data_IF_209199808290
#
_entry.id   IF_209199808290
#
_cell.length_a   1.000
_cell.length_b   1.000
_cell.length_c   1.000
_cell.angle_alpha   90.00
_cell.angle_beta   90.00
_cell.angle_gamma   90.00
#
_symmetry.space_group_name_H-M   'P 1'
#
loop_
_entity.id
_entity.type
_entity.pdbx_description
1 polymer ?
#
# COMPACT_ATOMS: atom_id res chain seq x y z
N UNK A 1 34.00 -30.21 -8.06
CA UNK A 1 33.30 -29.15 -8.30
C UNK A 1 32.34 -28.36 -7.76
N UNK A 2 32.54 -27.12 -7.22
CA UNK A 2 32.24 -26.00 -6.83
C UNK A 2 31.30 -25.21 -8.34
N UNK A 3 30.15 -25.54 -7.78
CA UNK A 3 28.81 -25.17 -8.13
C UNK A 3 28.46 -23.71 -7.95
N UNK A 4 29.25 -22.64 -8.46
CA UNK A 4 29.21 -21.27 -8.27
C UNK A 4 27.35 -21.13 -8.34
N UNK A 5 26.68 -21.07 -8.02
CA UNK A 5 25.55 -20.45 -8.23
C UNK A 5 25.45 -18.83 -8.81
N UNK A 6 25.48 -18.78 -9.57
CA UNK A 6 25.11 -17.90 -10.31
C UNK A 6 23.87 -16.99 -9.75
N UNK A 7 24.53 -15.78 -8.83
CA UNK A 7 23.78 -14.62 -8.25
C UNK A 7 22.90 -14.45 -9.42
N UNK A 8 21.78 -14.83 -9.67
CA UNK A 8 20.93 -13.88 -10.38
C UNK A 8 20.76 -12.39 -9.69
N UNK A 9 21.69 -11.36 -11.20
CA UNK A 9 21.54 -9.98 -10.42
C UNK A 9 20.11 -9.97 -10.94
N UNK A 10 19.01 -9.82 -9.85
CA UNK A 10 17.92 -9.47 -10.13
C UNK A 10 17.91 -8.05 -10.02
N UNK A 11 17.33 -7.09 -11.10
CA UNK A 11 17.45 -6.06 -11.60
C UNK A 11 16.53 -5.11 -10.43
N UNK A 12 17.08 -4.01 -9.99
CA UNK A 12 15.96 -3.62 -8.85
C UNK A 12 14.67 -3.08 -9.94
N UNK A 13 14.73 -2.58 -10.90
CA UNK A 13 13.23 -2.57 -11.61
C UNK A 13 12.43 -3.67 -11.59
N UNK A 14 13.08 -4.98 -11.75
CA UNK A 14 12.38 -6.46 -11.49
C UNK A 14 11.69 -6.36 -9.87
N UNK A 15 12.77 -6.16 -9.31
CA UNK A 15 12.12 -6.11 -7.76
C UNK A 15 10.81 -4.61 -7.12
N UNK A 16 11.41 -3.81 -8.34
CA UNK A 16 10.07 -2.88 -8.38
C UNK A 16 8.71 -3.20 -8.93
N UNK A 17 8.67 -4.05 -10.40
CA UNK A 17 7.18 -4.52 -10.35
C UNK A 17 6.91 -5.61 -9.81
N UNK A 18 7.40 -6.44 -9.27
CA UNK A 18 7.46 -7.50 -8.60
C UNK A 18 6.75 -6.65 -6.80
N UNK A 19 7.12 -5.72 -6.39
CA UNK A 19 6.09 -4.73 -5.86
C UNK A 19 4.76 -3.99 -6.13
N UNK A 20 5.15 -3.07 -6.93
CA UNK A 20 3.83 -2.58 -7.87
C UNK A 20 2.72 -3.89 -8.09
N UNK A 21 3.14 -5.34 -8.80
CA UNK A 21 2.08 -6.33 -8.40
C UNK A 21 1.58 -7.05 -7.53
N UNK A 22 2.33 -6.98 -6.69
CA UNK A 22 2.25 -7.61 -4.86
C UNK A 22 0.94 -6.34 -4.59
N UNK A 23 0.99 -4.84 -4.27
CA UNK A 23 0.47 -3.75 -4.18
C UNK A 23 -0.84 -3.63 -5.00
N UNK A 24 -1.15 -4.08 -6.16
CA UNK A 24 -2.29 -4.61 -7.27
C UNK A 24 -2.52 -5.34 -6.54
N UNK A 25 -2.69 -6.45 -6.34
CA UNK A 25 -2.95 -7.37 -5.51
C UNK A 25 -3.62 -7.53 -4.77
N UNK A 26 -3.25 -6.60 -3.22
CA UNK A 26 -3.22 -5.98 -1.93
C UNK A 26 -4.78 -5.25 -2.25
N UNK A 27 -4.67 -4.48 -3.48
CA UNK A 27 -6.10 -3.36 -3.34
C UNK A 27 -6.92 -4.69 -4.13
N UNK A 28 -6.86 -5.59 -4.61
CA UNK A 28 -8.15 -6.00 -4.79
C UNK A 28 -8.60 -6.89 -3.78
N UNK A 29 -7.91 -7.62 -3.17
CA UNK A 29 -7.96 -7.90 -2.17
C UNK A 29 -8.90 -7.23 -1.37
N UNK A 30 -9.14 -6.52 -0.87
CA UNK A 30 -9.18 -5.06 -0.16
C UNK A 30 -10.50 -4.60 -0.77
N UNK A 31 -10.91 -4.54 -2.00
CA UNK A 31 -12.34 -4.54 -2.93
C UNK A 31 -12.94 -5.57 -2.60
N UNK A 32 -12.72 -6.88 -2.53
CA UNK A 32 -13.42 -8.26 -2.28
C UNK A 32 -13.94 -7.40 -0.52
N UNK A 33 -12.96 -7.28 0.37
CA UNK A 33 -13.20 -6.97 1.98
C UNK A 33 -14.71 -5.81 1.93
N UNK A 34 -14.26 -4.94 1.30
CA UNK A 34 -15.16 -3.84 0.85
C UNK A 34 -16.66 -4.28 0.33
N UNK A 35 -16.84 -4.76 -0.97
CA UNK A 35 -17.81 -5.36 -1.33
C UNK A 35 -18.80 -6.15 -0.20
N UNK A 36 -18.09 -6.97 0.55
CA UNK A 36 -18.39 -7.88 1.96
C UNK A 36 -18.94 -7.30 3.08
N UNK A 37 -18.40 -6.30 3.04
CA UNK A 37 -18.54 -5.10 4.33
C UNK A 37 -19.78 -4.35 4.08
N UNK A 38 -20.14 -3.71 2.50
CA UNK A 38 -21.12 -2.79 2.07
C UNK A 38 -22.28 -4.28 2.27
N UNK A 39 -22.22 -5.64 1.72
CA UNK A 39 -23.43 -6.19 1.76
C UNK A 39 -23.69 -6.64 3.25
N UNK A 40 -23.07 -6.57 4.42
CA UNK A 40 -23.60 -6.77 5.54
C UNK A 40 -24.12 -5.45 6.43
N UNK A 41 -23.21 -3.99 5.87
CA UNK A 41 -23.62 -2.56 6.06
C UNK A 41 -25.24 -2.38 5.57
N UNK A 42 -25.43 -2.95 4.34
CA UNK A 42 -26.39 -3.05 4.36
C UNK A 42 -28.07 -3.75 4.49
N UNK A 43 -27.72 -5.01 5.27
CA UNK A 43 -28.50 -5.83 5.62
C UNK A 43 -28.69 -5.67 7.25
N UNK A 44 -27.58 -4.75 7.82
CA UNK A 44 -27.67 -4.48 9.60
C UNK A 44 -27.66 -2.84 10.64
N UNK A 45 -27.39 -2.60 8.94
CA UNK A 45 -27.26 -0.55 9.72
C UNK A 45 -26.03 -0.45 10.76
N UNK A 46 -25.28 -1.41 10.81
CA UNK A 46 -24.36 -1.38 11.72
C UNK A 46 -23.66 -0.51 11.26
N UNK A 47 -23.09 0.62 12.54
CA UNK A 47 -22.46 2.05 12.27
C UNK A 47 -20.60 1.26 12.22
N UNK A 48 -20.81 0.58 13.23
CA UNK A 48 -19.24 -0.17 13.16
C UNK A 48 -18.80 -1.07 11.76
N UNK A 49 -19.89 -1.54 10.85
CA UNK A 49 -19.44 -1.47 9.31
C UNK A 49 -18.82 -0.27 9.13
N UNK A 50 -19.64 0.12 9.03
CA UNK A 50 -20.00 1.33 7.78
C UNK A 50 -18.01 2.22 8.37
N UNK A 51 -18.16 2.40 9.76
CA UNK A 51 -16.57 2.48 9.87
C UNK A 51 -15.85 2.27 9.70
N UNK A 52 -15.97 0.72 9.54
CA UNK A 52 -14.41 -0.58 9.15
C UNK A 52 -14.71 -0.23 7.48
N UNK A 53 -15.61 0.09 6.74
CA UNK A 53 -15.92 0.35 5.51
C UNK A 53 -15.10 1.41 4.15
N UNK A 54 -15.30 2.94 5.59
CA UNK A 54 -14.57 3.71 5.84
C UNK A 54 -12.94 3.45 5.36
N UNK A 55 -12.55 3.28 6.84
CA UNK A 55 -10.91 2.56 7.00
C UNK A 55 -10.30 1.55 5.86
N UNK A 56 -11.44 0.50 5.28
CA UNK A 56 -10.89 -0.53 4.15
C UNK A 56 -10.67 0.84 2.99
N UNK A 57 -11.43 1.54 2.67
CA UNK A 57 -11.27 1.91 1.54
C UNK A 57 -10.50 2.89 1.36
N UNK A 58 -9.83 4.07 2.20
CA UNK A 58 -8.85 4.97 2.92
C UNK A 58 -7.56 4.26 2.68
N UNK A 59 -7.32 2.90 3.06
CA UNK A 59 -6.18 2.02 3.02
C UNK A 59 -5.91 1.09 1.12
N UNK A 60 -7.25 1.08 0.88
CA UNK A 60 -7.22 0.54 -0.68
C UNK A 60 -7.28 1.40 -1.71
N UNK A 61 -7.21 3.19 -1.22
CA UNK A 61 -6.66 4.50 -2.38
C UNK A 61 -4.98 4.50 -2.01
N UNK A 62 -5.06 4.05 -0.62
CA UNK A 62 -3.79 4.26 -0.59
C UNK A 62 -2.56 3.58 -1.06
N UNK A 63 -3.18 2.05 -1.60
CA UNK A 63 -2.42 1.07 -2.17
C UNK A 63 -2.52 1.30 -3.50
N UNK A 64 -3.78 1.72 -4.07
CA UNK A 64 -3.58 2.17 -5.32
C UNK A 64 -2.71 3.53 -5.68
N UNK A 65 -2.69 4.30 -4.80
CA UNK A 65 -1.61 5.97 -4.98
C UNK A 65 -0.03 5.17 -5.65
N UNK A 66 0.30 4.47 -4.18
CA UNK A 66 1.52 3.36 -4.27
C UNK A 66 1.59 3.08 -5.17
N UNK A 67 0.99 2.05 -5.92
CA UNK A 67 1.05 1.27 -6.73
C UNK A 67 1.06 1.96 -8.03
N UNK A 68 0.61 3.21 -8.75
CA UNK A 68 1.12 4.39 -9.31
C UNK A 68 2.14 4.67 -9.22
N UNK A 69 2.34 5.09 -8.12
CA UNK A 69 4.27 5.15 -7.79
C UNK A 69 5.20 4.56 -8.06
N UNK A 70 5.31 3.25 -7.54
CA UNK A 70 5.57 2.19 -7.70
C UNK A 70 6.16 1.79 -9.45
N UNK A 71 5.02 1.92 -10.19
CA UNK A 71 4.89 1.57 -12.06
C UNK A 71 5.95 2.86 -12.14
N UNK A 72 5.96 4.25 -11.75
CA UNK A 72 6.18 5.17 -12.26
C UNK A 72 8.19 4.88 -12.34
N UNK A 73 8.08 4.74 -10.50
CA UNK A 73 9.80 4.36 -10.92
C UNK A 73 10.38 3.03 -11.09
N UNK A 74 9.52 2.47 -11.67
CA UNK A 74 9.66 0.91 -12.28
C UNK A 74 10.42 1.34 -14.04
N UNK A 75 9.41 2.26 -14.28
CA UNK A 75 9.63 2.71 -15.62
C UNK A 75 10.31 3.68 -16.17
N UNK A 76 10.84 4.61 -15.46
CA UNK A 76 12.09 5.32 -14.63
C UNK A 76 13.20 4.83 -14.53
N UNK A 77 13.39 3.35 -14.16
CA UNK A 77 14.81 2.92 -13.34
C UNK A 77 15.19 3.31 -12.98
N UNK A 78 15.16 4.55 -12.36
CA UNK A 78 16.12 5.13 -11.09
C UNK A 78 15.31 4.96 -9.84
N UNK A 79 15.68 4.82 -8.52
CA UNK A 79 15.51 4.22 -7.46
C UNK A 79 16.13 5.39 -6.47
N UNK A 80 15.87 5.90 -6.02
CA UNK A 80 16.12 7.20 -5.20
C UNK A 80 15.76 6.48 -3.32
N UNK A 81 16.62 7.04 -2.55
CA UNK A 81 16.56 6.64 -1.31
C UNK A 81 15.29 7.28 -0.57
N UNK A 82 14.73 8.52 -1.06
CA UNK A 82 13.88 9.34 -0.89
C UNK A 82 12.56 8.48 -1.40
N UNK A 83 12.33 8.01 -2.53
CA UNK A 83 11.00 7.50 -2.84
C UNK A 83 10.99 5.98 -2.21
N UNK A 84 11.82 5.57 -1.84
CA UNK A 84 11.82 4.01 -1.55
C UNK A 84 11.08 4.51 0.26
N UNK A 85 11.75 5.28 1.00
CA UNK A 85 11.55 5.91 2.10
C UNK A 85 10.15 6.24 2.52
N UNK A 86 9.58 7.34 1.28
CA UNK A 86 7.99 7.31 0.98
C UNK A 86 7.33 6.04 1.08
N UNK A 87 7.90 5.15 0.44
CA UNK A 87 6.92 4.43 0.01
C UNK A 87 6.84 2.98 1.28
N UNK A 88 8.20 2.86 2.18
CA UNK A 88 8.10 2.34 3.37
C UNK A 88 7.46 3.25 4.47
N UNK A 89 7.34 4.25 5.03
CA UNK A 89 7.05 5.14 5.57
C UNK A 89 5.10 5.21 5.87
N UNK A 90 4.97 5.38 4.34
CA UNK A 90 3.55 5.47 4.08
C UNK A 90 2.92 4.10 4.28
N UNK A 91 3.96 2.82 3.87
CA UNK A 91 3.09 1.42 4.35
C UNK A 91 2.97 1.05 5.88
N UNK A 92 4.50 1.81 6.90
CA UNK A 92 4.38 1.46 8.02
C UNK A 92 3.39 2.53 8.83
N UNK A 93 2.79 3.88 8.62
CA UNK A 93 1.70 4.46 8.96
C UNK A 93 0.30 4.04 8.74
N UNK A 94 0.11 3.28 7.83
CA UNK A 94 -1.45 2.65 7.14
C UNK A 94 -1.35 1.34 7.88
N UNK A 95 -0.26 0.33 8.18
CA UNK A 95 -0.14 -0.41 8.55
C UNK A 95 -0.51 -0.28 10.44
N UNK A 96 0.39 0.66 11.28
CA UNK A 96 -0.62 1.10 11.80
C UNK A 96 -1.66 1.89 12.52
N UNK A 97 -2.72 2.54 11.51
CA UNK A 97 -3.57 3.41 11.31
C UNK A 97 -5.26 1.90 11.52
N UNK A 98 -4.32 1.18 10.56
CA UNK A 98 -5.19 -0.16 9.91
C UNK A 98 -5.48 -1.88 9.79
N UNK A 99 -4.20 -2.03 10.40
CA UNK A 99 -3.54 -3.42 10.36
C UNK A 99 -4.22 -3.98 11.50
N UNK A 100 -4.65 -3.09 12.41
CA UNK A 100 -5.93 -4.11 13.72
C UNK A 100 -7.89 -4.51 13.08
N UNK A 101 -7.84 -4.03 11.81
CA UNK A 101 -9.23 -4.36 11.22
C UNK A 101 -8.88 -5.60 10.91
N UNK A 102 -8.37 -6.28 10.47
CA UNK A 102 -7.94 -7.32 10.02
C UNK A 102 -7.12 -8.18 10.12
N UNK A 103 -6.89 -9.40 10.50
CA UNK A 103 -4.84 -10.15 11.02
C UNK A 103 -4.61 -10.00 9.41
N UNK A 104 -5.61 -10.28 8.18
CA UNK A 104 -5.01 -10.49 6.98
C UNK A 104 -4.38 -9.11 6.49
N UNK A 105 -5.05 -8.04 6.63
CA UNK A 105 -4.28 -6.66 6.43
C UNK A 105 -2.95 -6.36 6.90
N UNK A 106 -2.76 -6.80 8.45
CA UNK A 106 -1.50 -6.74 9.18
C UNK A 106 -0.15 -7.37 8.64
N UNK A 107 -0.44 -8.92 8.01
CA UNK A 107 -0.20 -9.51 7.06
C UNK A 107 0.55 -9.12 6.04
N UNK A 108 -0.57 -8.62 5.13
CA UNK A 108 0.07 -8.44 3.66
C UNK A 108 0.11 -7.15 3.91
N UNK A 109 0.35 -5.48 4.65
CA UNK A 109 1.02 -4.68 4.73
C UNK A 109 2.69 -4.78 5.62
N UNK A 110 2.93 -5.91 6.71
CA UNK A 110 3.96 -6.52 6.79
C UNK A 110 5.04 -6.81 5.54
N UNK A 111 4.14 -7.97 4.87
CA UNK A 111 4.90 -8.30 3.24
C UNK A 111 5.09 -7.30 2.47
N UNK A 112 4.79 -6.38 2.37
CA UNK A 112 4.85 -5.14 1.15
C UNK A 112 6.22 -4.12 1.49
N UNK A 113 5.90 -4.22 3.04
CA UNK A 113 7.10 -3.41 4.22
C UNK A 113 8.53 -4.48 3.93
N UNK A 114 8.23 -5.59 3.78
CA UNK A 114 9.64 -6.56 3.59
C UNK A 114 10.15 -6.49 2.21
N UNK A 115 9.11 -6.55 1.31
CA UNK A 115 9.72 -6.11 -0.23
C UNK A 115 10.20 -4.98 -0.60
N UNK A 116 9.74 -3.92 -0.06
CA UNK A 116 10.86 -2.52 -0.18
C UNK A 116 11.74 -2.51 0.43
N UNK A 117 11.65 -3.12 2.18
CA UNK A 117 13.20 -3.14 2.33
C UNK A 117 14.57 -4.70 1.76
N UNK A 118 13.94 -5.17 0.89
CA UNK A 118 14.69 -6.07 0.13
C UNK A 118 15.31 -5.55 -1.17
N UNK A 119 13.94 -4.51 -1.49
CA UNK A 119 14.36 -3.77 -2.89
C UNK A 119 15.25 -2.79 -2.36
N UNK A 120 15.91 -1.91 -1.30
CA UNK A 120 16.93 -1.17 -0.92
C UNK A 120 18.18 -1.93 -0.36
N UNK A 121 17.95 -3.47 -0.22
CA UNK A 121 19.22 -4.19 0.39
C UNK A 121 20.15 -4.47 -1.48
N UNK A 122 18.89 -4.85 -2.10
CA UNK A 122 19.22 -5.45 -3.18
C UNK A 122 19.88 -4.30 -4.62
N UNK A 123 19.86 -2.92 -3.87
CA UNK A 123 19.73 -1.75 -4.60
C UNK A 123 20.97 -0.85 -4.04
N UNK A 124 21.41 -1.32 -2.95
CA UNK A 124 22.12 -0.75 -1.98
C UNK A 124 22.00 0.79 -1.57
N UNK A 125 21.06 0.85 -1.27
CA UNK A 125 20.27 2.60 -0.90
C UNK A 125 19.95 2.16 0.73
N UNK A 126 20.68 2.82 1.39
CA UNK A 126 19.91 3.15 2.53
C UNK A 126 18.10 3.77 3.07
N UNK A 127 17.96 3.42 3.61
CA UNK A 127 16.64 3.51 4.29
C UNK A 127 16.47 4.09 5.42
N UNK A 128 16.42 5.39 5.37
CA UNK A 128 16.32 6.11 6.99
C UNK A 128 14.65 5.88 7.30
N UNK A 129 14.71 5.60 8.10
CA UNK A 129 13.61 5.72 9.13
C UNK A 129 13.42 7.03 10.17
N UNK A 130 14.13 7.81 9.67
CA UNK A 130 14.20 9.18 10.76
C UNK A 130 13.55 10.17 10.28
N UNK A 131 12.62 10.51 10.91
CA UNK A 131 11.79 12.02 10.54
C UNK A 131 12.56 13.18 9.50
N UNK A 132 12.60 12.28 8.20
CA UNK A 132 13.04 13.35 6.94
C UNK A 132 11.37 14.48 6.49
N UNK A 133 11.47 15.80 6.45
CA UNK A 133 10.62 16.65 6.83
C UNK A 133 9.69 16.44 5.01
N UNK A 134 10.77 15.89 4.12
CA UNK A 134 10.60 16.03 2.50
C UNK A 134 9.67 14.76 2.62
N UNK A 135 10.22 13.55 3.00
CA UNK A 135 9.46 12.52 3.09
C UNK A 135 7.99 12.18 4.08
N UNK A 136 7.71 13.17 5.01
CA UNK A 136 6.94 13.40 5.63
C UNK A 136 6.08 13.99 5.12
N UNK A 137 6.18 15.26 4.37
CA UNK A 137 5.23 15.77 3.67
C UNK A 137 4.68 15.02 2.93
N UNK A 138 5.31 14.76 1.77
CA UNK A 138 4.99 13.64 0.99
C UNK A 138 3.78 12.38 1.41
N UNK A 139 4.62 11.51 2.25
CA UNK A 139 3.46 10.42 3.28
C UNK A 139 1.92 11.37 3.16
N UNK A 140 1.70 12.67 4.25
CA UNK A 140 1.01 13.33 4.46
C UNK A 140 -0.04 13.31 3.44
N UNK A 141 0.82 13.74 2.00
CA UNK A 141 0.06 14.19 0.91
C UNK A 141 -0.52 12.87 0.20
N UNK A 142 -0.22 11.97 0.13
CA UNK A 142 -0.63 10.74 -0.18
C UNK A 142 -2.03 10.22 0.58
N UNK A 143 -1.69 10.55 2.06
CA UNK A 143 -2.92 10.32 3.16
C UNK A 143 -3.66 10.85 2.66
N UNK A 144 -3.67 12.59 2.72
CA UNK A 144 -4.85 13.64 2.50
C UNK A 144 -5.78 12.91 1.00
N UNK A 145 -4.53 12.44 0.07
CA UNK A 145 -5.51 12.49 -1.37
C UNK A 145 -6.25 11.05 -0.88
N UNK A 146 -5.44 10.07 -0.56
CA UNK A 146 -6.24 8.64 -0.27
C UNK A 146 -7.70 8.80 0.15
N UNK A 147 -7.61 9.74 1.47
CA UNK A 147 -8.59 10.42 2.19
C UNK A 147 -9.74 10.83 1.63
N UNK A 148 -9.56 11.70 0.53
CA UNK A 148 -10.72 12.69 -0.16
C UNK A 148 -11.27 11.27 -1.43
N UNK A 149 -10.37 10.69 -1.95
CA UNK A 149 -11.03 9.30 -2.97
C UNK A 149 -12.16 8.09 -1.72
N UNK A 150 -11.16 7.87 -0.36
CA UNK A 150 -12.13 7.05 0.06
C UNK A 150 -13.40 7.79 0.39
N UNK A 151 -13.77 8.79 0.95
CA UNK A 151 -15.07 9.47 1.17
C UNK A 151 -15.51 10.17 0.03
N UNK A 152 -15.25 10.01 -1.23
CA UNK A 152 -15.80 10.09 -2.75
C UNK A 152 -16.64 8.73 -2.78
N UNK A 153 -15.53 7.68 -2.57
CA UNK A 153 -16.31 6.36 -3.04
C UNK A 153 -17.54 5.89 -2.25
N UNK A 154 -17.07 6.19 -0.73
CA UNK A 154 -18.09 6.11 0.50
C UNK A 154 -19.44 6.52 0.07
N UNK A 155 -19.31 7.99 -0.30
CA UNK A 155 -20.88 8.49 -1.05
C UNK A 155 -21.31 7.76 -1.94
N UNK A 156 -20.55 7.35 -3.24
CA UNK A 156 -20.95 6.22 -4.17
C UNK A 156 -21.50 5.31 -3.65
N UNK A 157 -21.12 4.21 -2.56
CA UNK A 157 -21.49 3.51 -2.47
C UNK A 157 -23.01 3.47 -1.11
N UNK A 158 -22.79 4.56 -0.56
CA UNK A 158 -24.29 4.45 0.28
C UNK A 158 -25.23 4.96 -0.37
N UNK A 159 -24.83 6.26 -1.27
CA UNK A 159 -26.24 6.82 -2.10
C UNK A 159 -26.45 6.42 -3.27
N UNK A 160 -26.02 4.92 -3.61
CA UNK A 160 -26.13 4.68 -4.86
C UNK A 160 -27.76 3.43 -3.95
N UNK A 161 -28.72 3.58 -4.38
CA UNK A 161 -29.72 2.59 -4.52
C UNK A 161 -29.42 1.36 -5.50
N UNK A 162 -29.52 0.23 -5.05
CA UNK A 162 -29.00 -1.45 -5.99
C UNK A 162 -30.28 -1.49 -6.86
#
# INVERSE_FOLDING_TARGET
>A
MLFRRRRQRISPRIKLLELTVATRYAVSRLGLLVARLKSSYERTGDPSLYQMLHNVLRLQAVLEVLSIRLETLANIGALSSEDLSIVKRTLLEVKQAYGMIAPGIASMLADLENMVSSIASVSGVELSVADDPVVGEHVRKILNEAEAVAEQRLAEIVEKPA
#
